data_IF_865972257669
#
_entry.id   IF_865972257669
#
_cell.length_a   1.000
_cell.length_b   1.000
_cell.length_c   1.000
_cell.angle_alpha   90.00
_cell.angle_beta   90.00
_cell.angle_gamma   90.00
#
_symmetry.space_group_name_H-M   'P 1'
#
loop_
_entity.id
_entity.type
_entity.pdbx_description
1 polymer ?
#
# COMPACT_ATOMS: atom_id res chain seq x y z
N UNK A 1 18.54 11.27 18.16
CA UNK A 1 19.21 10.98 16.63
C UNK A 1 17.68 10.85 15.84
N UNK A 2 17.78 11.59 15.10
CA UNK A 2 16.26 11.72 13.74
C UNK A 2 16.36 10.35 13.13
N UNK A 3 15.63 9.54 13.57
CA UNK A 3 15.44 8.25 11.98
C UNK A 3 14.20 8.69 11.21
N UNK A 4 15.10 8.41 9.64
CA UNK A 4 14.12 8.51 8.92
C UNK A 4 13.85 7.10 8.41
N UNK A 5 12.32 7.44 7.54
CA UNK A 5 11.75 6.28 6.78
C UNK A 5 11.62 6.71 5.73
N UNK A 6 12.73 7.62 5.08
CA UNK A 6 12.89 7.90 3.84
C UNK A 6 13.85 7.87 2.94
N UNK A 7 13.90 7.24 1.57
CA UNK A 7 15.22 7.62 1.00
C UNK A 7 14.93 8.68 0.06
N UNK A 8 15.61 9.74 -0.18
CA UNK A 8 15.85 11.12 -0.60
C UNK A 8 16.03 10.56 -2.33
N UNK A 9 15.19 11.31 -3.17
CA UNK A 9 15.27 11.50 -4.59
C UNK A 9 14.43 12.91 -5.16
N UNK A 10 14.76 12.69 -6.67
CA UNK A 10 13.61 13.95 -7.08
C UNK A 10 12.91 13.47 -8.13
N UNK A 11 12.28 11.69 -7.80
CA UNK A 11 11.33 10.65 -8.73
C UNK A 11 10.10 11.06 -7.90
N UNK A 12 9.29 10.35 -8.92
CA UNK A 12 7.65 9.86 -8.22
C UNK A 12 8.08 9.09 -6.88
N UNK A 13 7.55 9.19 -6.26
CA UNK A 13 7.46 7.87 -4.62
C UNK A 13 6.97 7.10 -5.24
N UNK A 14 7.66 6.35 -4.36
CA UNK A 14 7.40 4.52 -4.10
C UNK A 14 7.18 4.24 -3.04
N UNK A 15 6.66 3.33 -2.26
CA UNK A 15 6.82 2.95 -0.61
C UNK A 15 7.26 1.67 -0.85
N UNK A 16 7.26 0.77 0.53
CA UNK A 16 7.79 -0.11 0.65
C UNK A 16 6.94 -0.58 2.21
N UNK A 17 6.37 -1.66 2.58
CA UNK A 17 5.45 -2.06 3.77
C UNK A 17 5.54 -3.25 4.28
N UNK A 18 5.54 -3.79 5.46
CA UNK A 18 5.68 -4.76 6.12
C UNK A 18 3.64 -4.75 6.65
N UNK A 19 3.32 -5.68 6.07
CA UNK A 19 1.66 -6.08 6.17
C UNK A 19 1.81 -7.47 6.74
N UNK A 20 2.60 -7.91 7.16
CA UNK A 20 2.71 -9.60 7.71
C UNK A 20 2.51 -9.41 9.26
N UNK A 21 2.63 -8.57 10.21
CA UNK A 21 2.52 -8.15 11.73
C UNK A 21 0.99 -7.96 11.76
N UNK A 22 -0.02 -8.51 13.05
CA UNK A 22 -0.63 -7.92 13.86
C UNK A 22 -0.91 -6.70 13.72
N UNK A 23 0.01 -5.69 13.61
CA UNK A 23 0.11 -3.80 13.67
C UNK A 23 0.25 -3.59 11.55
N UNK A 24 -0.77 -3.40 11.15
CA UNK A 24 -0.67 -2.71 9.87
C UNK A 24 0.15 -1.24 9.46
N UNK A 25 1.00 -1.01 8.93
CA UNK A 25 1.33 0.18 8.84
C UNK A 25 0.18 1.36 8.32
N UNK A 26 -0.62 0.54 7.50
CA UNK A 26 -2.10 1.22 7.25
C UNK A 26 -3.59 0.76 8.08
N UNK A 27 -4.17 1.50 8.77
CA UNK A 27 -5.21 0.43 9.63
C UNK A 27 -6.82 1.04 9.16
N UNK A 28 -7.33 0.59 8.66
CA UNK A 28 -8.70 0.17 8.41
C UNK A 28 -9.46 -0.14 8.86
N UNK A 29 -10.48 0.67 9.50
CA UNK A 29 -11.25 -0.08 10.83
C UNK A 29 -12.57 0.44 10.72
N UNK A 30 -13.29 -1.22 10.01
CA UNK A 30 -14.71 -0.85 9.64
C UNK A 30 -15.55 -0.84 11.04
N UNK A 31 -16.33 0.30 11.60
CA UNK A 31 -17.09 0.65 12.61
C UNK A 31 -18.77 0.16 12.40
N UNK A 32 -18.76 0.30 11.27
CA UNK A 32 -20.08 -0.10 11.27
C UNK A 32 -20.16 -0.47 9.74
N UNK A 33 -20.58 -1.77 9.46
CA UNK A 33 -20.40 -1.99 7.27
C UNK A 33 -21.72 -1.45 6.60
N UNK A 34 -21.09 -1.34 5.38
CA UNK A 34 -21.60 -0.95 4.74
C UNK A 34 -23.11 -1.56 4.45
N UNK A 35 -24.16 -0.87 4.80
CA UNK A 35 -25.76 -1.45 4.71
C UNK A 35 -25.99 -0.36 3.10
N UNK A 36 -26.28 -0.88 2.48
CA UNK A 36 -26.47 -0.51 0.80
C UNK A 36 -28.15 -0.73 1.14
N UNK A 37 -29.10 0.27 0.95
CA UNK A 37 -30.52 0.90 1.25
C UNK A 37 -30.49 1.15 -0.55
N UNK A 38 -31.71 0.35 -0.91
CA UNK A 38 -32.92 0.77 -2.13
C UNK A 38 -33.47 1.07 -1.40
N UNK A 39 -34.52 2.48 -2.39
CA UNK A 39 -35.63 2.88 -2.14
C UNK A 39 -36.62 2.99 -3.58
N UNK A 40 -36.77 1.77 -3.70
CA UNK A 40 -37.12 1.77 -5.41
C UNK A 40 -38.76 1.25 -5.63
N UNK A 41 -39.45 0.42 -4.21
CA UNK A 41 -40.60 0.00 -4.34
C UNK A 41 -41.87 1.01 -4.39
N UNK A 42 -43.08 1.32 -5.35
CA UNK A 42 -43.48 1.79 -5.01
C UNK A 42 -44.58 2.29 -4.14
N UNK A 43 -44.88 1.08 -3.63
CA UNK A 43 -45.60 1.13 -2.22
C UNK A 43 -44.88 1.34 -1.17
N UNK A 44 -43.83 1.84 -0.70
CA UNK A 44 -43.39 2.23 0.20
C UNK A 44 -42.39 3.56 -0.38
N UNK A 45 -42.66 3.95 -1.20
CA UNK A 45 -41.84 5.47 -1.54
C UNK A 45 -42.97 6.19 -2.33
N UNK A 46 -43.51 7.39 -1.52
CA UNK A 46 -43.94 8.10 -2.66
C UNK A 46 -43.28 8.73 -3.45
N UNK A 47 -42.17 9.15 -3.37
CA UNK A 47 -41.02 9.43 -4.55
C UNK A 47 -41.20 8.82 -5.54
N UNK A 48 -41.34 7.18 -5.84
CA UNK A 48 -41.24 6.42 -6.57
C UNK A 48 -42.88 6.24 -7.26
N UNK A 49 -43.42 6.63 -6.89
CA UNK A 49 -44.63 6.07 -7.28
C UNK A 49 -45.37 7.86 -7.90
N UNK A 50 -45.53 8.80 -7.38
CA UNK A 50 -45.48 10.34 -8.02
C UNK A 50 -44.35 10.83 -8.74
N UNK A 51 -43.11 10.47 -9.05
CA UNK A 51 -42.49 10.82 -9.56
C UNK A 51 -40.87 10.27 -10.81
N UNK A 52 -41.47 8.77 -10.38
CA UNK A 52 -40.91 7.93 -11.23
C UNK A 52 -38.79 7.87 -10.70
N UNK A 53 -38.83 8.34 -9.44
CA UNK A 53 -37.37 8.16 -9.01
C UNK A 53 -37.08 7.65 -7.73
N UNK A 54 -35.90 6.46 -8.50
CA UNK A 54 -35.07 5.75 -7.44
C UNK A 54 -34.56 6.23 -6.86
N UNK A 55 -34.40 5.98 -5.33
CA UNK A 55 -33.13 6.63 -4.72
C UNK A 55 -32.26 5.41 -4.56
N UNK A 56 -31.09 5.36 -4.32
CA UNK A 56 -30.08 4.61 -3.71
C UNK A 56 -29.33 5.21 -2.87
N UNK A 57 -28.68 4.48 -1.66
CA UNK A 57 -28.33 5.21 -0.55
C UNK A 57 -27.35 3.75 -0.31
N UNK A 58 -25.80 4.14 0.49
CA UNK A 58 -25.04 3.45 1.38
C UNK A 58 -24.88 4.18 2.93
N UNK A 59 -25.14 3.57 3.49
CA UNK A 59 -24.87 3.87 4.92
C UNK A 59 -23.80 3.08 5.60
N UNK A 60 -22.50 3.80 5.95
CA UNK A 60 -21.40 2.91 6.92
C UNK A 60 -20.75 3.87 7.52
N UNK A 61 -19.99 3.84 8.31
CA UNK A 61 -19.10 3.91 8.77
C UNK A 61 -17.86 3.53 9.50
N UNK A 62 -16.16 3.88 9.06
CA UNK A 62 -15.30 3.53 9.32
C UNK A 62 -14.23 4.91 9.81
N UNK A 63 -13.09 4.45 10.03
CA UNK A 63 -11.92 4.96 10.49
C UNK A 63 -10.76 4.29 9.66
N UNK A 64 -9.58 5.33 9.27
CA UNK A 64 -8.45 5.24 8.86
C UNK A 64 -7.43 5.56 9.70
N UNK A 65 -6.08 5.56 9.92
CA UNK A 65 -5.15 5.96 10.69
C UNK A 65 -3.94 5.08 10.61
N UNK A 66 -2.96 5.69 10.85
CA UNK A 66 -1.18 5.16 10.55
C UNK A 66 -1.22 3.73 11.90
N UNK A 67 -0.51 3.33 11.72
CA UNK A 67 0.27 2.31 12.43
C UNK A 67 2.04 2.75 13.06
N UNK A 68 2.45 2.19 13.07
CA UNK A 68 4.48 2.79 13.36
C UNK A 68 4.48 2.38 12.12
N UNK A 69 5.28 3.70 12.27
CA UNK A 69 6.38 4.03 11.29
C UNK A 69 7.23 3.33 10.83
N UNK A 70 7.88 2.31 11.99
CA UNK A 70 8.97 1.96 11.08
C UNK A 70 8.49 0.18 10.23
N UNK A 71 6.89 0.52 9.55
CA UNK A 71 6.81 -0.36 9.03
C UNK A 71 6.38 -0.46 7.69
N UNK A 72 6.65 0.99 7.48
CA UNK A 72 6.88 1.75 6.57
C UNK A 72 7.74 3.02 5.70
N UNK A 73 8.40 3.13 4.51
CA UNK A 73 9.53 3.21 4.17
C UNK A 73 9.02 3.67 2.82
N UNK A 74 8.96 5.22 2.64
CA UNK A 74 9.03 5.45 1.39
C UNK A 74 10.47 6.04 0.72
N UNK A 75 10.10 5.66 -0.29
CA UNK A 75 11.97 5.94 -1.58
C UNK A 75 10.87 7.42 -2.51
N UNK A 76 12.01 8.17 -3.09
CA UNK A 76 11.59 9.27 -4.43
C UNK A 76 12.92 8.56 -5.09
N UNK A 77 14.05 7.69 -4.98
CA UNK A 77 14.89 7.41 -5.53
C UNK A 77 14.13 6.41 -6.79
N UNK A 78 15.13 6.64 -7.91
CA UNK A 78 14.62 5.30 -9.01
C UNK A 78 14.45 4.12 -8.88
N UNK A 79 13.45 3.57 -9.09
CA UNK A 79 12.88 2.37 -8.92
C UNK A 79 13.84 1.56 -9.78
N UNK A 80 15.25 1.05 -8.92
CA UNK A 80 16.06 -0.21 -9.36
C UNK A 80 16.41 -0.95 -8.14
N UNK A 81 16.70 -2.37 -8.95
CA UNK A 81 17.32 -3.33 -7.62
C UNK A 81 17.92 -3.05 -6.74
N UNK A 82 18.90 -1.79 -6.70
CA UNK A 82 20.14 -1.96 -5.53
C UNK A 82 19.15 -0.71 -4.44
N UNK A 83 18.26 0.22 -5.49
CA UNK A 83 17.49 1.41 -4.59
C UNK A 83 16.70 0.60 -3.90
N UNK A 84 15.96 -0.49 -4.22
CA UNK A 84 14.47 -1.03 -3.81
C UNK A 84 15.69 -2.11 -2.61
N UNK A 85 16.66 -2.96 -2.62
CA UNK A 85 17.83 -3.42 -1.91
C UNK A 85 17.80 -2.36 -0.39
N UNK A 86 18.48 -1.37 -0.70
CA UNK A 86 18.49 -0.33 0.05
C UNK A 86 17.60 -0.08 1.42
N UNK A 87 16.76 0.14 0.60
CA UNK A 87 15.40 0.74 1.50
C UNK A 87 14.87 -1.00 2.23
N UNK A 88 15.07 -1.71 1.66
CA UNK A 88 14.53 -3.02 1.80
C UNK A 88 15.77 -3.11 3.18
N UNK A 89 17.23 -2.89 3.09
CA UNK A 89 18.23 -3.24 4.34
C UNK A 89 17.72 -1.95 5.38
N UNK A 90 17.72 -0.89 5.02
CA UNK A 90 17.16 0.44 5.90
C UNK A 90 15.91 -0.03 6.82
N UNK A 91 14.80 -0.89 6.46
CA UNK A 91 13.52 -1.19 7.76
C UNK A 91 13.77 -2.79 8.14
N UNK A 92 14.83 -3.75 7.88
CA UNK A 92 14.92 -4.56 8.43
C UNK A 92 16.54 -4.42 9.59
N UNK A 93 17.15 -3.24 9.34
CA UNK A 93 18.37 -2.93 10.35
C UNK A 93 17.56 -1.89 11.55
N UNK A 94 16.50 -1.76 11.64
CA UNK A 94 15.80 -1.15 12.52
C UNK A 94 15.67 -1.43 14.28
N UNK A 95 16.52 -1.17 14.52
CA UNK A 95 16.38 -1.84 15.68
C UNK A 95 15.44 -0.86 17.34
N UNK A 96 15.35 -1.18 18.21
CA UNK A 96 14.93 -1.07 19.16
C UNK A 96 16.17 -0.16 20.16
N UNK A 97 15.82 0.54 21.42
CA UNK A 97 16.56 1.74 22.24
C UNK A 97 17.51 0.55 22.76
N UNK A 98 17.10 -0.53 22.85
CA UNK A 98 18.25 -1.75 22.93
C UNK A 98 18.74 -2.70 22.71
N UNK A 99 19.10 -2.00 21.25
CA UNK A 99 19.96 -2.38 20.24
C UNK A 99 19.26 -3.34 19.49
N UNK A 100 18.18 -4.24 20.10
CA UNK A 100 17.18 -5.31 19.15
C UNK A 100 16.96 -5.28 17.51
N UNK A 101 17.27 -6.15 16.93
CA UNK A 101 15.98 -5.69 15.75
C UNK A 101 15.20 -6.11 16.04
N UNK A 102 14.01 -5.09 15.49
CA UNK A 102 12.43 -5.34 15.08
C UNK A 102 11.93 -6.15 14.89
N UNK A 103 13.03 -6.06 13.80
CA UNK A 103 12.42 -7.97 12.58
C UNK A 103 11.36 -6.78 11.49
N UNK A 104 11.16 -5.88 11.19
CA UNK A 104 10.36 -5.92 10.16
C UNK A 104 11.18 -6.30 9.05
N UNK A 105 10.21 -6.98 8.27
CA UNK A 105 10.21 -7.40 6.87
C UNK A 105 9.43 -7.22 6.09
N UNK A 106 9.67 -6.26 5.12
CA UNK A 106 9.11 -5.79 4.06
C UNK A 106 8.63 -6.92 3.24
N UNK A 107 7.14 -7.06 2.96
CA UNK A 107 6.88 -7.94 2.06
C UNK A 107 6.01 -7.47 0.60
N UNK A 108 5.20 -5.83 0.84
CA UNK A 108 4.44 -4.92 -0.23
C UNK A 108 4.79 -3.84 -0.76
N UNK A 109 5.09 -3.62 -1.86
CA UNK A 109 5.38 -2.62 -2.72
C UNK A 109 4.14 -1.91 -3.20
N UNK A 110 3.99 -0.23 -2.77
CA UNK A 110 2.95 0.31 -3.72
C UNK A 110 3.86 1.13 -4.56
N UNK A 111 2.98 1.22 -5.78
CA UNK A 111 3.40 1.88 -6.65
C UNK A 111 2.26 2.93 -7.81
N UNK A 112 2.92 4.20 -8.25
CA UNK A 112 1.89 4.69 -9.03
C UNK A 112 2.13 4.31 -10.07
N UNK A 113 1.01 4.72 -11.55
CA UNK A 113 1.33 4.18 -12.80
C UNK A 113 2.66 4.08 -13.43
N UNK A 114 3.70 5.56 -12.75
CA UNK A 114 4.27 5.78 -13.50
C UNK A 114 5.98 4.58 -13.40
N UNK A 115 5.68 4.12 -12.04
CA UNK A 115 6.85 3.07 -11.47
C UNK A 115 6.41 1.78 -11.61
N UNK A 116 5.10 1.27 -12.28
CA UNK A 116 4.39 0.04 -12.17
C UNK A 116 5.13 -1.00 -12.96
N UNK A 117 5.67 -0.49 -13.96
CA UNK A 117 6.62 -1.20 -15.51
C UNK A 117 7.93 -1.58 -14.70
N UNK A 118 8.39 -0.74 -14.04
CA UNK A 118 9.74 -0.85 -13.71
C UNK A 118 9.92 -1.49 -12.41
N UNK A 119 8.50 -1.57 -11.61
CA UNK A 119 8.66 -2.66 -10.26
C UNK A 119 8.45 -3.70 -10.89
N UNK A 120 8.00 -4.69 -12.34
CA UNK A 120 8.14 -5.74 -12.56
C UNK A 120 9.15 -6.63 -13.29
N UNK A 121 10.29 -5.12 -13.22
CA UNK A 121 11.71 -6.19 -13.86
C UNK A 121 12.24 -6.46 -12.03
N UNK A 122 12.31 -6.07 -11.18
CA UNK A 122 13.33 -6.85 -10.65
C UNK A 122 12.34 -7.47 -9.89
N UNK A 123 11.17 -7.27 -9.84
CA UNK A 123 10.20 -8.20 -8.64
C UNK A 123 9.61 -9.95 -9.23
N UNK A 124 9.48 -9.58 -10.66
CA UNK A 124 8.88 -10.38 -11.32
C UNK A 124 9.86 -11.50 -12.04
N UNK A 125 10.33 -10.60 -13.12
CA UNK A 125 11.05 -11.17 -13.88
C UNK A 125 12.22 -12.16 -13.72
N UNK A 126 12.44 -13.30 -14.01
CA UNK A 126 12.84 -14.57 -13.91
C UNK A 126 14.78 -14.34 -14.35
N UNK A 127 14.93 -13.55 -15.28
CA UNK A 127 16.31 -13.07 -15.18
C UNK A 127 16.14 -11.85 -15.26
N UNK A 128 17.29 -11.05 -14.91
CA UNK A 128 17.82 -9.52 -15.55
C UNK A 128 18.49 -9.55 -16.88
N UNK A 129 18.32 -8.16 -16.95
CA UNK A 129 19.04 -7.91 -18.16
C UNK A 129 20.35 -8.25 -18.83
N UNK A 130 21.01 -8.46 -17.80
CA UNK A 130 22.21 -9.03 -17.92
C UNK A 130 22.41 -10.66 -18.14
N UNK A 131 21.39 -11.48 -18.37
CA UNK A 131 21.11 -12.76 -18.05
C UNK A 131 21.34 -13.94 -17.11
N UNK A 132 22.11 -13.13 -16.00
CA UNK A 132 21.79 -13.62 -14.53
C UNK A 132 20.38 -14.09 -14.03
N UNK A 133 20.51 -14.91 -13.10
CA UNK A 133 18.99 -15.21 -12.28
C UNK A 133 18.84 -14.38 -11.56
N UNK A 134 17.25 -14.27 -11.40
CA UNK A 134 16.85 -13.07 -10.76
C UNK A 134 16.76 -13.30 -8.72
N UNK A 135 17.57 -13.05 -7.87
CA UNK A 135 17.41 -13.54 -6.75
C UNK A 135 16.11 -13.00 -5.90
N UNK A 136 15.87 -11.55 -6.58
CA UNK A 136 14.66 -11.05 -5.44
C UNK A 136 13.18 -11.40 -6.36
N UNK A 137 12.89 -12.72 -7.14
CA UNK A 137 11.52 -12.53 -7.45
C UNK A 137 10.46 -13.08 -6.59
N UNK A 138 9.64 -12.64 -6.61
CA UNK A 138 8.59 -13.12 -6.21
C UNK A 138 8.73 -12.88 -4.12
N UNK A 139 9.88 -11.42 -4.18
CA UNK A 139 9.74 -11.40 -2.24
C UNK A 139 9.36 -10.14 -2.04
N UNK A 140 8.80 -9.33 -3.18
CA UNK A 140 7.62 -8.41 -2.83
C UNK A 140 5.91 -8.83 -3.54
N UNK A 141 5.06 -8.78 -2.68
CA UNK A 141 3.60 -8.09 -3.73
C UNK A 141 3.44 -6.74 -4.33
N UNK A 142 3.56 -6.28 -5.52
CA UNK A 142 3.04 -5.08 -6.39
C UNK A 142 1.50 -4.62 -6.48
N UNK A 143 1.29 -3.39 -5.56
CA UNK A 143 0.20 -3.03 -5.13
C UNK A 143 0.10 -1.46 -6.16
N UNK A 144 -0.64 -1.50 -7.20
CA UNK A 144 -0.39 -0.37 -8.16
C UNK A 144 -1.90 0.69 -8.05
N UNK A 145 -1.58 2.12 -7.62
CA UNK A 145 -2.23 2.98 -7.80
C UNK A 145 -2.17 3.83 -8.11
N UNK A 146 -3.41 3.97 -9.91
CA UNK A 146 -3.03 5.25 -10.05
C UNK A 146 -2.92 6.36 -10.00
N UNK A 147 -3.56 6.71 -8.54
CA UNK A 147 -4.13 8.35 -7.94
C UNK A 147 -2.63 8.75 -7.48
N UNK A 148 -1.56 7.71 -7.66
CA UNK A 148 -0.25 8.35 -6.52
C UNK A 148 0.91 8.47 -7.61
N UNK A 149 0.46 8.77 -8.94
CA UNK A 149 1.55 9.40 -9.81
C UNK A 149 1.43 11.03 -9.59
#
# INVERSE_FOLDING_TARGET
>A
MSVSNMQAGAGVPWYLMDTTRALKPLIYQKRRDYRFVRKDDPKTSDRVFDQDKFTYGVDGRAAAGFGFWQMAHASKADLTKDNLRAARRAMMDLKNEAGRPLGVKPNVIVVGSTHADAARDPILAERLANGETNTDRNLLQIIEIPHLA
#
